data_IF_585000455926
#
_entry.id   IF_585000455926
#
_cell.length_a   1.000
_cell.length_b   1.000
_cell.length_c   1.000
_cell.angle_alpha   90.00
_cell.angle_beta   90.00
_cell.angle_gamma   90.00
#
_symmetry.space_group_name_H-M   'P 1'
#
loop_
_entity.id
_entity.type
_entity.pdbx_description
1 polymer ?
#
# COMPACT_ATOMS: atom_id res chain seq x y z
N UNK A 1 0.79 -21.01 -5.61
CA UNK A 1 1.42 -19.50 -6.34
C UNK A 1 0.70 -19.11 -7.54
N UNK A 2 0.34 -18.44 -7.48
CA UNK A 2 0.11 -18.31 -9.12
C UNK A 2 1.15 -17.52 -10.27
N UNK A 3 1.50 -17.71 -11.37
CA UNK A 3 2.42 -17.84 -11.90
C UNK A 3 1.78 -16.75 -13.48
N UNK A 4 1.87 -15.40 -13.27
CA UNK A 4 1.64 -14.95 -14.45
C UNK A 4 2.71 -15.16 -15.57
N UNK A 5 2.68 -14.97 -17.14
CA UNK A 5 3.90 -14.87 -17.88
C UNK A 5 3.66 -13.60 -18.44
N UNK A 6 4.74 -12.93 -18.72
CA UNK A 6 4.98 -11.72 -19.21
C UNK A 6 5.37 -12.06 -20.75
N UNK A 7 4.73 -11.63 -21.77
CA UNK A 7 4.91 -11.67 -23.30
C UNK A 7 5.02 -10.86 -23.96
N UNK A 8 4.50 -9.53 -23.29
CA UNK A 8 5.29 -7.94 -24.12
C UNK A 8 6.18 -7.50 -23.83
N UNK A 9 6.78 -6.92 -24.91
CA UNK A 9 7.47 -5.89 -23.83
C UNK A 9 7.76 -4.99 -23.46
N UNK A 10 6.66 -4.48 -23.14
CA UNK A 10 5.96 -3.56 -22.54
C UNK A 10 4.77 -3.96 -22.00
N UNK A 11 4.70 -3.81 -20.88
CA UNK A 11 3.84 -4.37 -19.82
C UNK A 11 3.25 -3.41 -18.80
N UNK A 12 2.25 -3.11 -19.06
CA UNK A 12 0.85 -2.12 -17.96
C UNK A 12 0.42 -2.53 -16.88
N UNK A 13 0.64 -1.99 -15.63
CA UNK A 13 0.02 -2.67 -14.35
C UNK A 13 -0.98 -1.88 -13.62
N UNK A 14 -2.20 -2.36 -13.18
CA UNK A 14 -3.30 -1.59 -12.57
C UNK A 14 -4.12 -2.29 -12.24
N UNK A 15 -5.05 -1.90 -11.22
CA UNK A 15 -6.26 -2.80 -11.27
C UNK A 15 -7.23 -2.81 -12.16
N UNK A 16 -7.22 -1.83 -13.64
CA UNK A 16 -8.58 -1.79 -14.24
C UNK A 16 -8.19 -2.75 -15.85
N UNK A 17 -9.25 -3.46 -16.41
CA UNK A 17 -8.88 -4.69 -17.49
C UNK A 17 -8.41 -3.96 -18.45
N UNK A 18 -8.14 -2.59 -18.64
CA UNK A 18 -7.76 -1.91 -19.74
C UNK A 18 -5.86 -1.48 -19.46
N UNK A 19 -5.26 -2.46 -18.71
CA UNK A 19 -3.69 -3.03 -18.18
C UNK A 19 -3.87 -4.41 -18.77
N UNK A 20 -2.34 -4.40 -19.50
CA UNK A 20 -1.64 -6.17 -19.92
C UNK A 20 -1.87 -7.21 -18.58
N UNK A 21 -1.92 -6.38 -17.83
CA UNK A 21 -1.48 -7.11 -16.09
C UNK A 21 -2.18 -6.67 -14.92
N UNK A 22 -3.62 -6.75 -15.28
CA UNK A 22 -5.03 -6.53 -14.62
C UNK A 22 -4.69 -7.27 -13.16
N UNK A 23 -4.36 -6.35 -12.17
CA UNK A 23 -4.34 -6.86 -10.94
C UNK A 23 -5.88 -7.59 -9.94
N UNK A 24 -6.55 -7.00 -10.62
CA UNK A 24 -8.02 -6.96 -10.13
C UNK A 24 -8.78 -8.40 -10.40
N UNK A 25 -8.42 -8.37 -12.00
CA UNK A 25 -8.79 -10.20 -12.58
C UNK A 25 -7.87 -10.94 -12.20
N UNK A 26 -6.33 -10.89 -11.46
CA UNK A 26 -5.54 -12.30 -11.25
C UNK A 26 -5.91 -12.59 -9.91
N UNK A 27 -5.74 -11.59 -9.00
CA UNK A 27 -6.06 -11.80 -7.54
C UNK A 27 -7.14 -11.56 -6.73
N UNK A 28 -8.50 -11.07 -7.95
CA UNK A 28 -9.29 -11.14 -7.31
C UNK A 28 -9.38 -9.86 -5.90
N UNK A 29 -8.72 -8.96 -6.38
CA UNK A 29 -8.27 -8.12 -5.44
C UNK A 29 -9.02 -6.44 -5.63
N UNK A 30 -9.17 -5.71 -5.08
CA UNK A 30 -9.42 -4.05 -4.60
C UNK A 30 -8.56 -3.61 -3.54
N UNK A 31 -7.68 -2.60 -4.44
CA UNK A 31 -6.87 -1.86 -3.16
C UNK A 31 -6.66 -0.45 -3.20
N UNK A 32 -7.19 0.55 -2.62
CA UNK A 32 -6.86 1.78 -2.57
C UNK A 32 -5.54 2.54 -2.81
N UNK A 33 -4.68 1.57 -2.79
CA UNK A 33 -3.12 1.99 -2.98
C UNK A 33 -2.52 1.36 -3.75
N UNK A 34 -3.35 0.91 -5.24
CA UNK A 34 -2.90 0.83 -6.55
C UNK A 34 -3.50 1.50 -7.02
N UNK A 35 -2.49 2.32 -7.85
CA UNK A 35 -3.90 2.59 -8.94
C UNK A 35 -4.39 1.99 -10.02
N UNK A 36 -5.54 2.71 -10.27
CA UNK A 36 -6.31 1.25 -10.98
C UNK A 36 -6.04 1.58 -12.54
N UNK A 37 -6.10 2.76 -13.11
CA UNK A 37 -5.42 2.74 -14.91
C UNK A 37 -4.15 2.70 -14.82
N UNK A 38 -3.44 3.29 -14.40
CA UNK A 38 -1.83 2.75 -14.51
C UNK A 38 -0.92 3.01 -13.35
N UNK A 39 -0.78 2.05 -12.79
CA UNK A 39 0.15 2.07 -11.36
C UNK A 39 1.83 1.82 -11.58
N UNK A 40 2.18 1.29 -12.82
CA UNK A 40 3.67 1.11 -13.32
C UNK A 40 3.68 0.35 -14.77
N UNK A 41 4.68 0.64 -15.06
CA UNK A 41 5.33 -0.15 -16.60
C UNK A 41 6.07 -1.24 -16.66
N UNK A 42 6.14 -2.50 -17.19
CA UNK A 42 7.53 -3.17 -16.68
C UNK A 42 8.11 -3.09 -18.59
N UNK A 43 9.43 -2.44 -19.05
CA UNK A 43 9.78 -2.99 -20.20
C UNK A 43 10.83 -3.78 -19.98
N UNK A 44 11.08 -4.54 -21.11
CA UNK A 44 11.71 -5.12 -21.74
C UNK A 44 12.43 -4.44 -22.99
N UNK A 45 13.98 -4.56 -22.61
CA UNK A 45 14.75 -4.30 -23.84
C UNK A 45 15.72 -5.19 -24.13
N UNK A 46 15.70 -5.60 -25.51
CA UNK A 46 16.62 -6.69 -25.69
C UNK A 46 17.85 -6.24 -26.54
N UNK A 47 18.64 -6.33 -26.19
CA UNK A 47 19.58 -5.80 -27.43
C UNK A 47 20.21 -7.13 -27.98
N UNK A 48 21.08 -6.89 -28.98
CA UNK A 48 21.62 -7.64 -30.32
C UNK A 48 22.07 -9.06 -29.64
N UNK A 49 22.97 -8.63 -28.43
CA UNK A 49 23.64 -9.69 -27.62
C UNK A 49 22.75 -10.81 -27.08
N UNK A 50 21.66 -10.58 -26.83
CA UNK A 50 20.14 -11.70 -25.96
C UNK A 50 20.12 -11.49 -24.70
N UNK A 51 20.88 -10.07 -24.44
CA UNK A 51 21.33 -9.86 -23.22
C UNK A 51 19.50 -8.60 -22.81
N UNK A 52 18.25 -9.55 -22.15
CA UNK A 52 17.44 -8.82 -21.62
C UNK A 52 17.69 -8.12 -20.60
N UNK A 53 17.47 -6.18 -20.31
CA UNK A 53 17.29 -6.03 -19.25
C UNK A 53 15.95 -5.60 -19.02
N UNK A 54 15.62 -5.76 -17.75
CA UNK A 54 13.61 -5.41 -17.77
C UNK A 54 13.77 -4.27 -16.42
N UNK A 55 12.82 -2.97 -16.76
CA UNK A 55 12.75 -1.89 -16.21
C UNK A 55 11.52 -1.78 -15.63
N UNK A 56 11.08 -1.41 -14.35
CA UNK A 56 10.03 -0.99 -13.79
C UNK A 56 10.12 0.86 -13.58
N UNK A 57 8.52 1.28 -14.44
CA UNK A 57 8.39 2.37 -14.29
C UNK A 57 7.37 2.93 -13.34
N UNK A 58 7.19 3.46 -12.25
CA UNK A 58 6.53 3.77 -10.94
C UNK A 58 5.53 5.15 -11.89
N UNK A 59 4.12 4.98 -11.89
CA UNK A 59 3.48 6.15 -12.35
C UNK A 59 2.34 6.70 -11.22
N UNK A 60 2.65 5.81 -10.32
CA UNK A 60 1.18 5.58 -9.54
C UNK A 60 1.89 6.77 -8.30
N UNK A 61 1.15 7.87 -7.44
CA UNK A 61 1.32 8.31 -6.05
C UNK A 61 1.60 7.71 -5.33
N UNK A 62 1.17 6.19 -5.79
CA UNK A 62 0.81 5.55 -3.68
C UNK A 62 2.67 4.74 -3.97
N UNK A 63 3.35 4.82 -4.80
CA UNK A 63 4.59 4.27 -5.22
C UNK A 63 4.83 3.05 -5.51
N UNK A 64 5.84 2.29 -5.96
CA UNK A 64 6.18 1.30 -5.82
C UNK A 64 7.32 0.60 -5.13
N UNK A 65 7.35 -0.11 -4.42
CA UNK A 65 8.80 -1.18 -3.45
C UNK A 65 9.19 -2.09 -4.23
N UNK A 66 10.58 -1.71 -5.16
CA UNK A 66 11.46 -2.97 -5.50
C UNK A 66 13.03 -3.20 -4.43
N UNK A 67 12.63 -4.18 -4.18
CA UNK A 67 13.69 -4.84 -3.35
C UNK A 67 13.60 -4.37 -2.12
N UNK A 68 12.71 -3.44 -0.84
CA UNK A 68 12.53 -2.32 -0.30
C UNK A 68 13.15 -0.99 -0.63
N UNK A 69 13.41 -1.18 -1.87
CA UNK A 69 13.64 0.25 -2.68
C UNK A 69 11.99 1.29 -2.54
N UNK A 70 11.74 2.32 -2.43
CA UNK A 70 10.69 2.67 -3.08
C UNK A 70 10.77 3.58 -4.26
N UNK A 71 9.81 3.47 -5.43
CA UNK A 71 9.96 4.44 -6.58
C UNK A 71 8.96 5.17 -6.39
N UNK A 72 8.65 6.23 -6.69
CA UNK A 72 7.53 7.44 -6.82
C UNK A 72 8.22 8.10 -7.38
N UNK A 73 6.70 9.54 -7.46
CA UNK A 73 6.54 10.35 -8.38
C UNK A 73 6.77 11.51 -7.44
N UNK A 74 8.14 11.83 -7.66
CA UNK A 74 8.25 13.52 -7.09
C UNK A 74 7.54 14.45 -7.68
N UNK A 75 6.30 14.86 -6.45
CA UNK A 75 5.38 15.57 -6.06
C UNK A 75 6.31 17.25 -6.08
N UNK A 76 7.43 17.36 -6.19
CA UNK A 76 8.14 18.18 -5.75
C UNK A 76 9.48 18.55 -6.26
N UNK A 77 9.15 18.85 -7.55
CA UNK A 77 10.66 19.23 -8.59
C UNK A 77 11.03 20.57 -8.28
N UNK A 78 10.73 21.39 -7.26
CA UNK A 78 10.89 22.55 -6.54
C UNK A 78 12.39 22.49 -5.51
N UNK A 79 12.14 21.18 -4.82
CA UNK A 79 12.82 20.85 -3.42
C UNK A 79 14.42 20.34 -4.04
N UNK A 80 15.10 20.12 -4.64
CA UNK A 80 15.70 19.56 -5.18
C UNK A 80 16.85 20.10 -4.73
N UNK A 81 17.84 20.35 -3.58
CA UNK A 81 19.07 20.59 -2.80
C UNK A 81 18.49 20.21 -1.38
N UNK A 82 18.83 18.74 -0.83
CA UNK A 82 19.19 18.71 0.55
C UNK A 82 19.78 17.16 0.25
N UNK A 83 21.09 17.32 0.83
CA UNK A 83 21.87 16.84 0.72
C UNK A 83 21.85 15.52 1.80
N UNK A 84 22.03 14.49 1.21
CA UNK A 84 21.90 13.29 2.83
C UNK A 84 22.76 13.70 3.85
N UNK A 85 21.76 13.80 5.09
CA UNK A 85 22.79 13.84 6.51
C UNK A 85 22.57 12.55 6.67
N UNK A 86 24.12 12.44 7.14
CA UNK A 86 23.98 10.94 7.44
C UNK A 86 23.69 10.90 9.32
N UNK A 87 22.70 10.56 9.41
CA UNK A 87 22.44 10.34 10.80
C UNK A 87 22.64 9.28 11.74
N UNK A 88 24.55 9.83 12.24
CA UNK A 88 25.07 8.70 12.83
C UNK A 88 25.05 9.74 14.81
N UNK A 89 24.04 9.18 15.44
CA UNK A 89 24.21 9.32 16.73
C UNK A 89 25.46 10.39 17.60
N UNK A 90 23.81 11.39 17.86
CA UNK A 90 24.14 12.06 19.29
C UNK A 90 22.79 12.05 20.11
N UNK A 91 22.93 11.31 21.16
CA UNK A 91 21.75 11.54 22.00
C UNK A 91 22.11 12.67 23.46
N UNK A 92 21.42 13.75 23.29
CA UNK A 92 21.78 14.21 24.42
C UNK A 92 20.00 14.62 24.75
N UNK A 93 19.54 13.98 25.97
CA UNK A 93 18.63 14.41 27.33
C UNK A 93 19.08 15.98 27.55
N UNK A 94 17.83 17.18 27.58
CA UNK A 94 17.67 17.97 28.58
C UNK A 94 17.01 18.68 28.32
N UNK A 95 15.70 18.62 28.73
CA UNK A 95 14.45 19.52 29.52
C UNK A 95 14.02 18.70 30.49
N UNK A 96 14.49 18.69 31.45
CA UNK A 96 14.46 19.17 33.22
C UNK A 96 15.18 20.26 33.36
N UNK A 97 14.24 21.05 33.68
CA UNK A 97 14.05 22.06 34.29
C UNK A 97 13.30 23.31 34.34
N UNK A 98 12.03 23.26 34.04
CA UNK A 98 11.21 24.48 34.68
C UNK A 98 9.86 24.12 35.50
N UNK A 99 10.71 23.75 36.60
CA UNK A 99 9.54 23.85 38.00
C UNK A 99 9.66 25.23 38.37
N UNK A 100 8.44 25.87 38.62
CA UNK A 100 7.90 27.17 39.38
C UNK A 100 6.81 26.00 40.10
N UNK A 101 6.79 26.04 41.40
CA UNK A 101 5.24 25.72 42.15
C UNK A 101 4.87 27.35 42.48
N UNK A 102 4.01 26.79 42.68
CA UNK A 102 3.18 27.75 43.70
C UNK A 102 1.33 27.51 43.94
N UNK A 103 1.12 26.59 45.17
CA UNK A 103 -0.11 26.34 45.58
C UNK A 103 -1.42 27.57 45.49
N UNK A 104 -2.48 26.64 45.36
CA UNK A 104 -4.38 26.61 46.55
C UNK A 104 -4.95 26.07 45.91
N UNK A 105 -5.01 24.80 46.65
CA UNK A 105 -6.33 24.50 47.26
C UNK A 105 -7.59 24.76 46.95
N UNK A 106 -8.90 23.27 47.37
CA UNK A 106 -9.98 23.25 47.66
C UNK A 106 -10.88 23.05 46.85
N UNK A 107 -11.00 21.43 47.23
CA UNK A 107 -12.25 20.99 47.70
C UNK A 107 -13.93 20.83 46.67
N UNK A 108 -14.60 20.37 46.22
CA UNK A 108 -16.07 19.67 46.58
C UNK A 108 -16.50 19.67 45.39
N UNK A 109 -17.72 18.26 44.73
CA UNK A 109 -18.35 18.07 45.60
C UNK A 109 -19.67 17.55 44.58
N UNK A 110 -20.41 16.13 44.87
CA UNK A 110 -21.85 15.53 44.24
C UNK A 110 -21.28 14.68 43.14
N UNK A 111 -21.74 13.39 43.06
CA UNK A 111 -22.79 12.93 43.36
C UNK A 111 -24.20 13.30 42.99
N UNK A 112 -25.04 12.43 41.99
CA UNK A 112 -26.23 11.86 41.55
C UNK A 112 -26.00 11.03 40.28
N UNK A 113 -26.50 9.72 40.65
CA UNK A 113 -27.50 9.05 41.40
C UNK A 113 -28.84 8.97 40.02
N UNK A 114 -29.29 7.98 39.45
CA UNK A 114 -30.70 7.73 38.67
C UNK A 114 -30.59 6.33 37.43
N UNK A 115 -31.03 5.13 38.78
CA UNK A 115 -31.58 3.99 38.26
C UNK A 115 -32.54 4.16 37.27
N UNK A 116 -32.62 3.36 35.88
CA UNK A 116 -34.21 2.50 35.57
C UNK A 116 -33.57 1.58 34.80
N UNK A 117 -33.94 -0.12 35.02
CA UNK A 117 -34.13 -0.91 34.09
C UNK A 117 -36.01 -0.64 34.09
N UNK A 118 -36.50 -1.55 32.94
CA UNK A 118 -36.82 -3.01 32.93
C UNK A 118 -37.38 -3.84 31.76
N UNK A 119 -37.21 -5.30 31.95
CA UNK A 119 -38.38 -6.31 31.13
C UNK A 119 -38.42 -6.40 29.34
N UNK A 120 -37.56 -7.75 29.35
CA UNK A 120 -38.04 -8.93 28.54
C UNK A 120 -39.28 -8.57 27.05
N UNK A 121 -39.00 -9.22 26.23
CA UNK A 121 -40.00 -10.11 25.48
C UNK A 121 -39.18 -10.72 24.35
N UNK A 122 -39.30 -12.45 24.38
CA UNK A 122 -39.23 -13.00 23.04
C UNK A 122 -39.81 -13.05 22.01
N UNK A 123 -40.09 -13.34 20.97
CA UNK A 123 -40.85 -14.32 20.24
C UNK A 123 -40.85 -14.19 18.48
N UNK A 124 -40.41 -15.45 18.26
CA UNK A 124 -40.90 -16.54 16.53
C UNK A 124 -39.94 -15.60 15.21
N UNK A 125 -39.44 -17.11 14.83
CA UNK A 125 -39.11 -17.55 13.59
C UNK A 125 -39.88 -16.98 11.98
N UNK A 126 -39.49 -16.03 11.08
CA UNK A 126 -39.91 -16.53 10.31
C UNK A 126 -38.98 -16.88 9.05
N UNK A 127 -39.17 -17.80 8.20
CA UNK A 127 -38.97 -19.06 7.69
C UNK A 127 -38.58 -18.06 5.80
N UNK A 128 -38.50 -18.56 4.18
CA UNK A 128 -38.83 -17.98 3.04
C UNK A 128 -37.79 -16.92 2.67
N UNK A 129 -36.75 -17.13 1.90
CA UNK A 129 -36.90 -17.94 0.71
C UNK A 129 -35.46 -18.49 0.01
N UNK A 130 -35.07 -18.98 -0.68
CA UNK A 130 -34.03 -19.15 -1.33
C UNK A 130 -33.66 -17.90 -2.43
N UNK A 131 -32.78 -17.28 -2.84
CA UNK A 131 -33.05 -16.48 -3.30
C UNK A 131 -32.48 -16.61 -4.70
N UNK A 132 -32.37 -16.69 -5.81
CA UNK A 132 -32.01 -17.05 -7.27
C UNK A 132 -30.42 -17.27 -7.55
N UNK A 133 -29.39 -17.98 -7.29
CA UNK A 133 -27.67 -18.02 -7.74
C UNK A 133 -27.68 -17.07 -8.57
N UNK A 134 -27.25 -15.84 -8.01
CA UNK A 134 -26.18 -14.73 -8.83
C UNK A 134 -25.38 -15.37 -9.69
N UNK A 135 -24.97 -15.04 -10.70
CA UNK A 135 -24.01 -15.28 -11.59
C UNK A 135 -22.58 -15.13 -10.76
N UNK A 136 -21.40 -15.85 -10.31
CA UNK A 136 -20.85 -16.31 -9.22
C UNK A 136 -19.74 -15.01 -9.64
N UNK A 137 -19.67 -13.75 -8.61
CA UNK A 137 -19.48 -12.77 -8.60
C UNK A 137 -17.96 -13.18 -7.41
N UNK A 138 -16.95 -13.39 -8.60
CA UNK A 138 -15.70 -13.37 -7.64
C UNK A 138 -15.77 -12.55 -6.32
N UNK A 139 -16.02 -12.52 -5.33
CA UNK A 139 -15.84 -11.74 -4.07
C UNK A 139 -14.82 -11.25 -4.59
N UNK A 140 -14.53 -9.32 -4.53
CA UNK A 140 -13.34 -9.07 -4.62
C UNK A 140 -13.01 -9.22 -3.10
N UNK A 141 -11.78 -9.27 -2.89
CA UNK A 141 -11.03 -8.89 -1.44
C UNK A 141 -10.62 -7.30 -1.58
N UNK A 142 -11.37 -6.60 -0.54
CA UNK A 142 -10.95 -5.38 -0.25
C UNK A 142 -9.84 -5.52 0.98
N UNK A 143 -8.79 -4.67 0.85
CA UNK A 143 -7.38 -4.98 1.23
C UNK A 143 -8.30 -4.00 2.70
N UNK A 144 -7.56 -4.19 3.63
CA UNK A 144 -7.17 -3.28 4.84
C UNK A 144 -6.26 -2.21 4.74
N UNK A 145 -5.44 -2.07 3.78
CA UNK A 145 -4.16 -1.70 3.64
C UNK A 145 -4.39 0.07 3.99
N UNK A 146 -3.59 0.57 5.31
CA UNK A 146 -3.98 1.99 5.75
C UNK A 146 -3.62 2.71 4.86
N UNK A 147 -3.46 3.80 4.46
CA UNK A 147 -3.06 4.86 3.62
C UNK A 147 -2.15 5.26 4.20
N UNK A 148 -0.70 4.87 4.94
CA UNK A 148 0.41 5.68 5.01
C UNK A 148 0.87 5.59 3.51
N UNK A 149 1.09 6.91 2.98
CA UNK A 149 1.37 7.56 1.85
C UNK A 149 3.42 7.27 2.15
N UNK A 150 3.69 5.97 1.35
CA UNK A 150 5.04 5.61 1.29
C UNK A 150 5.76 6.18 1.10
N UNK A 151 6.23 7.81 2.10
CA UNK A 151 7.24 8.68 1.69
C UNK A 151 8.72 7.86 1.13
N UNK A 152 8.92 8.53 0.10
CA UNK A 152 10.43 7.80 -0.44
C UNK A 152 11.51 8.59 0.45
N UNK A 153 12.10 7.81 1.15
CA UNK A 153 13.25 8.30 1.67
C UNK A 153 14.05 8.48 0.61
N UNK A 154 13.71 10.49 0.34
CA UNK A 154 14.63 10.68 -1.51
C UNK A 154 14.23 9.79 -2.00
N UNK A 155 13.50 10.64 -2.80
CA UNK A 155 12.94 10.12 -3.83
C UNK A 155 13.69 9.41 -4.87
N UNK A 156 13.73 8.26 -5.37
CA UNK A 156 14.54 7.66 -5.98
C UNK A 156 13.81 7.90 -7.63
N UNK A 157 14.08 9.12 -8.31
CA UNK A 157 13.43 9.76 -9.49
C UNK A 157 14.07 8.74 -10.62
N UNK A 158 13.09 7.39 -11.44
CA UNK A 158 14.06 6.44 -12.18
C UNK A 158 13.45 5.29 -12.45
N UNK A 159 13.87 4.71 -13.46
CA UNK A 159 13.28 3.27 -13.56
C UNK A 159 13.97 1.89 -12.50
N UNK A 160 13.41 1.08 -11.91
CA UNK A 160 13.59 -0.22 -10.97
C UNK A 160 14.28 -1.19 -11.93
N UNK A 161 15.14 -1.39 -12.19
CA UNK A 161 16.01 -2.99 -12.52
C UNK A 161 15.64 -3.85 -12.24
N UNK A 162 14.53 -4.86 -12.85
CA UNK A 162 14.01 -5.47 -12.26
C UNK A 162 15.28 -6.93 -12.70
N UNK A 163 15.50 -8.07 -11.76
CA UNK A 163 16.40 -9.29 -11.75
C UNK A 163 15.69 -10.50 -10.97
N UNK A 164 16.05 -11.53 -11.99
CA UNK A 164 15.53 -12.42 -11.52
C UNK A 164 15.36 -12.88 -9.91
N UNK A 165 14.61 -12.76 -9.27
CA UNK A 165 14.05 -12.52 -7.68
C UNK A 165 13.52 -11.53 -7.33
N UNK A 166 13.92 -10.30 -8.08
CA UNK A 166 13.10 -8.80 -7.11
C UNK A 166 11.76 -9.43 -7.04
N UNK A 167 11.71 -8.68 -5.56
CA UNK A 167 10.42 -8.13 -5.02
C UNK A 167 9.88 -7.58 -5.48
N UNK A 168 8.57 -7.41 -6.17
CA UNK A 168 7.70 -5.85 -6.48
C UNK A 168 6.59 -5.94 -5.47
N UNK A 169 6.49 -4.91 -4.62
CA UNK A 169 5.33 -4.77 -4.22
C UNK A 169 4.48 -3.46 -4.31
N UNK A 170 3.28 -3.69 -4.73
CA UNK A 170 2.25 -2.27 -5.19
C UNK A 170 1.31 -2.73 -4.08
N UNK A 171 0.90 -1.42 -2.96
CA UNK A 171 -0.07 -1.87 -2.05
C UNK A 171 0.31 -2.65 -1.14
N UNK A 172 -1.25 -3.69 -1.34
CA UNK A 172 -0.84 -4.75 -0.56
C UNK A 172 -0.31 -6.12 -1.12
N UNK A 173 -0.42 -5.93 -2.52
CA UNK A 173 0.46 -6.96 -2.80
C UNK A 173 1.88 -7.38 -3.84
N UNK A 174 2.23 -8.27 -3.21
CA UNK A 174 3.61 -8.39 -3.21
C UNK A 174 3.52 -9.46 -4.57
N UNK A 175 4.50 -9.50 -5.30
CA UNK A 175 5.32 -10.77 -6.54
C UNK A 175 6.49 -10.37 -6.57
N UNK A 176 6.83 -12.04 -6.87
CA UNK A 176 8.46 -12.45 -7.68
C UNK A 176 8.58 -12.15 -8.60
N UNK A 177 9.43 -11.02 -9.22
CA UNK A 177 9.53 -11.42 -10.67
C UNK A 177 10.64 -12.42 -10.94
N UNK A 178 10.19 -13.46 -11.67
CA UNK A 178 11.15 -14.57 -12.39
C UNK A 178 11.33 -14.36 -13.63
N UNK A 179 12.81 -14.46 -14.13
CA UNK A 179 13.17 -14.78 -15.57
C UNK A 179 12.91 -16.05 -15.87
N UNK A 180 12.13 -16.85 -16.65
CA UNK A 180 12.57 -18.38 -17.47
C UNK A 180 13.96 -18.81 -17.33
N UNK A 181 14.41 -19.52 -16.12
CA UNK A 181 15.50 -20.89 -16.30
C UNK A 181 15.19 -21.48 -17.99
N UNK A 182 16.18 -21.13 -18.81
CA UNK A 182 16.55 -21.86 -19.73
C UNK A 182 16.89 -23.73 -19.96
#
# INVERSE_FOLDING_TARGET
MSVYRLTNQVVSVGLLDSNILSLASLWSIDCSLIDPEQHAVICCSTDDDDNSSFELLNYSQYGTVVDGVVYGVDADASRSSREPVLSHLVQTVDDFLNRNDDDSDSLNSSLSDSEAKPDVKQSLIKSTSPQPLSPSTRRMLRCRCGFEPLEAPAGWEGSAVLRHGSVIRMGCLSMLFVLPLG
#
